data_IF_235110516818
#
_entry.id   IF_235110516818
#
_cell.length_a   1.000
_cell.length_b   1.000
_cell.length_c   1.000
_cell.angle_alpha   90.00
_cell.angle_beta   90.00
_cell.angle_gamma   90.00
#
_symmetry.space_group_name_H-M   'P 1'
#
loop_
_entity.id
_entity.type
_entity.pdbx_description
1 polymer ?
#
# COMPACT_ATOMS: atom_id res chain seq x y z
N UNK A 1 8.33 -13.09 21.79
CA UNK A 1 9.37 -12.32 21.17
C UNK A 1 8.96 -10.73 20.40
N UNK A 2 9.09 -9.59 21.16
CA UNK A 2 8.79 -8.42 20.66
C UNK A 2 9.19 -8.27 19.55
N UNK A 3 10.06 -8.67 18.47
CA UNK A 3 10.78 -8.01 17.27
C UNK A 3 10.77 -9.50 16.79
N UNK A 4 10.53 -9.89 15.02
CA UNK A 4 11.67 -10.78 14.41
C UNK A 4 11.04 -10.60 13.04
N UNK A 5 11.98 -10.85 12.07
CA UNK A 5 11.97 -10.80 10.40
C UNK A 5 11.68 -11.84 10.19
N UNK A 6 11.62 -12.03 8.70
CA UNK A 6 11.38 -13.35 8.02
C UNK A 6 11.63 -13.04 6.62
N UNK A 7 12.42 -12.81 5.82
CA UNK A 7 12.76 -13.16 4.27
C UNK A 7 11.93 -13.59 3.63
N UNK A 8 10.49 -13.28 3.36
CA UNK A 8 9.08 -13.81 3.03
C UNK A 8 8.90 -14.44 1.19
N UNK A 9 9.75 -13.23 0.52
CA UNK A 9 9.79 -13.02 -0.96
C UNK A 9 11.25 -13.02 -1.50
N UNK A 10 11.71 -13.72 -2.31
CA UNK A 10 13.68 -13.39 -2.69
C UNK A 10 13.52 -13.76 -4.00
N UNK A 11 14.25 -12.69 -4.84
CA UNK A 11 14.60 -12.97 -6.52
C UNK A 11 14.60 -14.17 -7.07
N UNK A 12 15.82 -14.43 -6.90
CA UNK A 12 16.18 -16.10 -7.00
C UNK A 12 15.00 -17.12 -6.59
N UNK A 13 15.19 -17.13 -4.81
CA UNK A 13 14.47 -18.28 -4.86
C UNK A 13 12.64 -18.28 -5.17
N UNK A 14 12.03 -17.21 -5.95
CA UNK A 14 10.65 -17.48 -6.40
C UNK A 14 10.98 -17.71 -7.73
N UNK A 15 12.02 -17.43 -8.36
CA UNK A 15 12.17 -17.25 -10.25
C UNK A 15 11.71 -16.06 -10.49
N UNK A 16 12.29 -15.17 -9.94
CA UNK A 16 12.03 -13.48 -10.71
C UNK A 16 13.01 -12.44 -10.85
N UNK A 17 13.56 -11.81 -12.00
CA UNK A 17 14.43 -10.90 -12.35
C UNK A 17 14.34 -9.88 -10.93
N UNK A 18 12.90 -9.31 -10.23
CA UNK A 18 12.87 -8.57 -9.41
C UNK A 18 11.32 -9.09 -8.77
N UNK A 19 11.35 -8.87 -7.21
CA UNK A 19 10.06 -9.39 -6.63
C UNK A 19 9.81 -8.00 -5.97
N UNK A 20 8.68 -7.45 -6.27
CA UNK A 20 8.53 -5.94 -5.88
C UNK A 20 6.85 -6.04 -5.05
N UNK A 21 7.07 -4.78 -4.66
CA UNK A 21 5.26 -4.16 -4.33
C UNK A 21 4.28 -4.80 -3.22
N UNK A 22 4.71 -4.91 -2.38
CA UNK A 22 4.11 -5.52 -0.85
C UNK A 22 2.69 -5.13 -1.03
N UNK A 23 2.16 -6.03 -0.36
CA UNK A 23 0.50 -6.06 0.26
C UNK A 23 0.28 -6.84 1.10
N UNK A 24 -0.20 -6.45 2.27
CA UNK A 24 -0.16 -7.32 3.36
C UNK A 24 -1.92 -7.16 4.20
N UNK A 25 -2.46 -8.46 4.61
CA UNK A 25 -4.00 -8.17 5.44
C UNK A 25 -3.81 -9.55 6.23
N UNK A 26 -4.07 -8.90 7.28
CA UNK A 26 -4.67 -10.12 8.90
C UNK A 26 -6.03 -9.94 9.23
N UNK A 27 -6.03 -11.27 8.73
CA UNK A 27 -7.48 -12.26 8.72
C UNK A 27 -8.25 -12.01 10.21
N UNK A 28 -7.57 -12.49 11.32
CA UNK A 28 -7.31 -12.64 11.87
C UNK A 28 -7.55 -13.89 12.51
N UNK A 29 -6.83 -14.45 14.01
CA UNK A 29 -6.92 -16.04 14.42
C UNK A 29 -5.66 -16.20 13.66
N UNK A 30 -4.48 -15.32 13.58
CA UNK A 30 -3.30 -16.18 13.46
C UNK A 30 -2.81 -15.81 11.97
N UNK A 31 -4.22 -15.43 11.53
CA UNK A 31 -4.09 -15.85 9.48
C UNK A 31 -3.43 -14.58 9.18
N UNK A 32 -2.43 -14.75 8.22
CA UNK A 32 -2.14 -13.70 7.04
C UNK A 32 -1.60 -13.48 5.59
N UNK A 33 -2.47 -12.79 5.26
CA UNK A 33 -2.03 -12.93 3.20
C UNK A 33 -0.89 -12.06 2.95
N UNK A 34 0.51 -12.38 2.24
CA UNK A 34 1.28 -11.39 1.96
C UNK A 34 1.27 -11.66 0.31
N UNK A 35 1.27 -10.47 -0.08
CA UNK A 35 1.07 -10.46 -1.67
C UNK A 35 2.61 -9.67 -2.59
N UNK A 36 3.02 -9.93 -3.31
CA UNK A 36 4.00 -9.28 -4.09
C UNK A 36 3.74 -9.70 -5.34
N UNK A 37 4.81 -8.32 -6.20
CA UNK A 37 5.04 -8.40 -7.99
C UNK A 37 6.35 -9.70 -8.40
N UNK A 38 5.92 -10.26 -8.73
CA UNK A 38 6.99 -11.22 -9.54
C UNK A 38 7.35 -10.60 -10.97
N UNK A 39 8.78 -9.96 -11.45
CA UNK A 39 8.87 -9.46 -12.60
C UNK A 39 9.68 -10.12 -13.23
N UNK A 40 9.54 -10.05 -14.95
CA UNK A 40 10.72 -10.84 -15.34
C UNK A 40 11.55 -9.78 -15.96
N UNK A 41 11.87 -8.73 -15.55
CA UNK A 41 12.82 -7.56 -15.49
C UNK A 41 12.87 -6.46 -14.25
N UNK A 42 13.57 -5.88 -14.66
CA UNK A 42 13.74 -4.46 -13.24
C UNK A 42 12.84 -3.53 -13.46
N UNK A 43 11.58 -3.37 -14.97
CA UNK A 43 11.14 -2.81 -15.41
C UNK A 43 9.85 -2.45 -14.56
N UNK A 44 8.78 -1.43 -14.36
CA UNK A 44 7.32 -1.44 -14.09
C UNK A 44 6.72 -2.03 -14.78
N UNK A 45 7.35 -1.80 -16.68
CA UNK A 45 6.12 -2.20 -17.77
C UNK A 45 6.78 -3.63 -18.37
N UNK A 46 7.75 -4.54 -17.67
CA UNK A 46 8.03 -5.59 -17.81
C UNK A 46 6.71 -6.60 -17.33
N UNK A 47 6.85 -7.89 -18.04
CA UNK A 47 5.43 -9.10 -17.82
C UNK A 47 5.58 -9.57 -16.18
N UNK A 48 4.69 -9.01 -15.53
CA UNK A 48 4.41 -9.90 -14.08
C UNK A 48 3.46 -10.27 -13.74
N UNK A 49 3.83 -10.84 -12.98
CA UNK A 49 2.34 -11.83 -11.69
C UNK A 49 2.21 -11.04 -10.57
N UNK A 50 0.79 -11.78 -9.89
CA UNK A 50 0.87 -11.61 -9.01
C UNK A 50 1.16 -12.70 -7.37
N UNK A 51 1.88 -12.56 -6.57
CA UNK A 51 2.05 -13.96 -6.35
C UNK A 51 1.78 -13.75 -4.51
N UNK A 52 1.40 -15.02 -3.72
CA UNK A 52 0.66 -14.93 -2.87
C UNK A 52 1.01 -16.02 -1.81
N UNK A 53 2.15 -15.20 -0.32
CA UNK A 53 2.29 -16.18 0.26
C UNK A 53 0.88 -16.31 1.45
N UNK A 54 0.40 -17.61 2.18
CA UNK A 54 -0.61 -17.73 3.51
C UNK A 54 0.48 -17.92 4.47
N UNK A 55 0.40 -17.29 5.53
CA UNK A 55 0.35 -17.71 7.16
C UNK A 55 -0.88 -18.11 8.06
N UNK A 56 -0.99 -18.94 9.36
CA UNK A 56 -1.30 -19.75 9.76
C UNK A 56 -1.72 -19.25 11.31
N UNK A 57 -0.18 -18.46 11.63
CA UNK A 57 0.57 -18.96 13.08
C UNK A 57 1.15 -17.33 13.30
N UNK A 58 0.67 -16.22 12.91
CA UNK A 58 1.13 -14.82 13.18
C UNK A 58 2.10 -14.48 12.19
N UNK A 59 2.68 -15.13 11.49
CA UNK A 59 3.62 -14.84 10.61
C UNK A 59 4.83 -15.91 11.00
N UNK A 60 5.04 -16.76 11.50
CA UNK A 60 6.20 -17.42 12.04
C UNK A 60 6.42 -18.70 11.03
N UNK A 61 5.58 -19.12 10.14
CA UNK A 61 5.70 -20.24 8.79
C UNK A 61 4.75 -19.51 7.66
N UNK A 62 5.22 -19.73 6.46
CA UNK A 62 5.03 -19.43 5.21
C UNK A 62 4.31 -20.44 4.40
N UNK A 63 3.45 -20.64 3.54
CA UNK A 63 3.19 -21.48 2.51
C UNK A 63 4.20 -20.56 1.39
N UNK A 64 4.87 -22.28 0.11
CA UNK A 64 4.84 -21.49 -0.72
C UNK A 64 4.35 -20.43 -1.69
N UNK A 65 4.90 -19.61 -1.92
CA UNK A 65 4.30 -18.51 -3.28
C UNK A 65 3.56 -19.46 -4.05
N UNK A 66 2.81 -18.67 -4.36
CA UNK A 66 1.26 -19.29 -5.63
C UNK A 66 1.32 -18.19 -6.37
N UNK A 67 0.96 -18.38 -7.82
CA UNK A 67 0.80 -17.14 -8.40
C UNK A 67 -0.98 -16.68 -8.04
N UNK A 68 -1.83 -15.86 -8.24
CA UNK A 68 -2.82 -15.40 -7.89
C UNK A 68 -3.62 -14.77 -9.17
N UNK A 69 -2.74 -14.09 -9.92
CA UNK A 69 -3.17 -12.98 -10.98
C UNK A 69 -1.92 -12.85 -12.16
N UNK A 70 -2.56 -13.54 -12.79
CA UNK A 70 -1.39 -13.37 -14.47
C UNK A 70 -2.16 -13.47 -15.64
N UNK A 71 -1.83 -12.41 -16.88
CA UNK A 71 -1.70 -12.30 -17.78
C UNK A 71 -0.16 -12.70 -18.85
N UNK A 72 -0.34 -13.45 -20.04
CA UNK A 72 0.76 -13.88 -20.72
C UNK A 72 0.93 -12.36 -21.43
N UNK A 73 2.42 -12.26 -21.20
CA UNK A 73 3.27 -10.92 -22.28
C UNK A 73 2.32 -9.62 -21.63
N UNK A 74 1.77 -9.75 -20.08
CA UNK A 74 1.15 -8.51 -20.13
C UNK A 74 2.23 -7.94 -18.41
N UNK A 75 2.06 -7.13 -18.26
CA UNK A 75 2.05 -6.64 -16.82
C UNK A 75 1.02 -6.50 -15.80
N UNK A 76 1.02 -7.53 -14.91
CA UNK A 76 0.16 -7.92 -14.14
C UNK A 76 0.73 -7.47 -12.41
N UNK A 77 -0.10 -6.12 -11.93
CA UNK A 77 0.64 -5.39 -10.64
C UNK A 77 0.12 -4.53 -9.67
N UNK A 78 0.36 -4.36 -9.20
CA UNK A 78 -0.80 -3.34 -8.18
C UNK A 78 -1.40 -4.18 -7.22
N UNK A 79 -1.30 -5.40 -6.43
CA UNK A 79 -2.48 -5.97 -5.81
C UNK A 79 -2.96 -5.18 -4.64
N UNK A 80 -4.11 -5.01 -4.39
CA UNK A 80 -5.01 -4.41 -3.17
C UNK A 80 -5.36 -5.37 -2.75
N UNK A 81 -5.27 -6.00 -2.06
CA UNK A 81 -6.14 -6.86 -1.16
C UNK A 81 -6.93 -5.80 0.04
N UNK A 82 -8.50 -6.53 0.29
CA UNK A 82 -9.26 -5.67 1.18
C UNK A 82 -9.96 -6.56 2.48
N UNK A 83 -10.12 -6.90 3.10
CA UNK A 83 -10.74 -7.83 4.43
C UNK A 83 -11.82 -7.27 4.70
N UNK A 84 -12.92 -7.61 4.15
CA UNK A 84 -14.34 -7.49 4.72
C UNK A 84 -14.47 -9.10 5.87
N UNK A 85 -14.24 -8.48 7.34
CA UNK A 85 -14.74 -9.43 8.12
C UNK A 85 -15.85 -9.71 8.23
N UNK A 86 -17.39 -8.68 8.11
CA UNK A 86 -18.23 -9.13 8.34
C UNK A 86 -18.77 -9.89 7.03
N UNK A 87 -18.25 -10.01 6.09
CA UNK A 87 -18.74 -10.74 4.83
C UNK A 87 -17.82 -12.26 4.68
N UNK A 88 -16.82 -12.28 5.85
CA UNK A 88 -15.91 -13.31 5.57
C UNK A 88 -15.01 -13.34 3.89
N UNK A 89 -14.73 -12.05 3.48
CA UNK A 89 -14.43 -11.94 2.39
C UNK A 89 -13.20 -10.95 1.93
N UNK A 90 -12.25 -11.66 1.04
CA UNK A 90 -11.01 -11.02 0.57
C UNK A 90 -11.49 -10.75 -0.42
N UNK A 91 -11.00 -9.06 -0.96
CA UNK A 91 -11.46 -8.57 -2.12
C UNK A 91 -9.76 -8.41 -2.83
N UNK A 92 -9.69 -8.46 -3.75
CA UNK A 92 -8.38 -8.29 -4.62
C UNK A 92 -8.64 -7.50 -5.84
N UNK A 93 -8.23 -6.32 -5.87
CA UNK A 93 -7.89 -5.31 -7.21
C UNK A 93 -6.61 -5.31 -7.36
N UNK A 94 -6.45 -5.38 -8.70
CA UNK A 94 -4.61 -5.21 -9.65
C UNK A 94 -5.10 -4.35 -11.02
N UNK A 95 -4.17 -3.94 -11.70
CA UNK A 95 -3.87 -3.77 -12.57
C UNK A 95 -3.23 -4.44 -13.77
N UNK A 96 -3.52 -4.62 -15.06
CA UNK A 96 -3.07 -4.82 -16.52
C UNK A 96 -2.66 -3.73 -16.98
N UNK A 97 -1.08 -3.90 -17.47
CA UNK A 97 -0.46 -2.67 -18.61
C UNK A 97 -0.55 -1.51 -18.06
N UNK A 98 -1.24 -0.90 -16.99
CA UNK A 98 -1.65 0.46 -16.22
C UNK A 98 -2.85 0.99 -17.56
N UNK A 99 -3.59 0.04 -17.50
CA UNK A 99 -4.77 0.28 -18.82
C UNK A 99 -6.31 -0.25 -18.71
N UNK A 100 -6.17 -1.37 -17.77
CA UNK A 100 -6.89 -1.90 -17.20
C UNK A 100 -7.16 -2.37 -15.59
N UNK A 101 -8.12 -2.25 -15.04
CA UNK A 101 -8.49 -2.66 -13.69
C UNK A 101 -9.25 -4.00 -13.36
N UNK A 102 -8.99 -5.14 -12.56
CA UNK A 102 -9.70 -6.25 -12.56
C UNK A 102 -9.70 -6.36 -11.03
N UNK A 103 -10.92 -6.86 -10.68
CA UNK A 103 -11.19 -7.17 -9.39
C UNK A 103 -11.91 -8.69 -9.43
N UNK A 104 -11.46 -9.26 -8.25
CA UNK A 104 -11.60 -11.04 -7.80
C UNK A 104 -12.08 -10.83 -6.11
N UNK A 105 -12.56 -11.56 -5.65
CA UNK A 105 -12.57 -12.01 -4.38
C UNK A 105 -12.27 -13.53 -4.02
N UNK A 106 -12.00 -14.02 -2.67
CA UNK A 106 -12.42 -15.00 -2.41
C UNK A 106 -12.85 -14.77 -0.77
N UNK A 107 -13.54 -15.96 -0.82
CA UNK A 107 -14.43 -16.90 0.34
C UNK A 107 -14.02 -17.89 1.22
N UNK A 108 -12.69 -18.70 0.69
CA UNK A 108 -12.75 -19.57 1.59
C UNK A 108 -11.09 -19.26 2.35
N UNK A 109 -11.10 -17.71 2.72
CA UNK A 109 -9.79 -17.46 3.20
C UNK A 109 -8.41 -17.34 2.22
N UNK A 110 -8.99 -16.90 1.24
CA UNK A 110 -7.51 -16.76 0.24
C UNK A 110 -6.92 -18.44 -0.24
N UNK A 111 -7.91 -19.20 -0.28
CA UNK A 111 -7.49 -20.63 -0.88
C UNK A 111 -7.69 -20.56 -1.97
N UNK A 112 -9.02 -20.08 -2.56
CA UNK A 112 -9.42 -20.03 -4.08
C UNK A 112 -9.87 -18.38 -4.34
N UNK A 113 -9.54 -17.77 -5.57
CA UNK A 113 -9.91 -16.77 -6.36
C UNK A 113 -11.41 -16.46 -6.77
N UNK A 114 -12.18 -16.39 -6.99
CA UNK A 114 -13.24 -16.09 -8.27
C UNK A 114 -12.34 -15.92 -9.48
N UNK A 115 -12.85 -15.98 -10.68
CA UNK A 115 -13.00 -15.57 -12.16
C UNK A 115 -12.78 -14.08 -11.69
N UNK A 116 -11.51 -13.28 -12.19
CA UNK A 116 -11.45 -11.98 -12.47
C UNK A 116 -12.59 -11.12 -13.34
N UNK A 117 -13.44 -9.81 -12.75
CA UNK A 117 -14.32 -9.22 -13.69
C UNK A 117 -13.26 -7.65 -13.79
N UNK A 118 -13.66 -7.67 -15.32
CA UNK A 118 -13.11 -6.13 -15.59
C UNK A 118 -13.53 -5.09 -15.23
N UNK A 119 -13.36 -4.01 -14.19
CA UNK A 119 -13.94 -2.65 -13.55
C UNK A 119 -13.35 -1.29 -14.44
N UNK A 120 -12.86 -2.14 -15.60
CA UNK A 120 -11.96 -0.70 -16.03
C UNK A 120 -12.95 0.68 -16.37
N UNK A 121 -14.20 0.46 -16.94
CA UNK A 121 -15.40 1.24 -17.12
C UNK A 121 -15.82 2.02 -15.70
N UNK A 122 -15.04 1.63 -14.61
CA UNK A 122 -15.23 2.76 -13.55
C UNK A 122 -14.09 3.51 -14.07
N UNK A 123 -12.87 3.50 -13.94
CA UNK A 123 -11.67 4.09 -14.66
C UNK A 123 -12.57 5.41 -15.63
N UNK A 124 -13.11 4.69 -16.52
CA UNK A 124 -13.27 5.41 -17.72
C UNK A 124 -14.51 6.82 -17.11
N UNK A 125 -15.09 6.14 -16.50
CA UNK A 125 -15.85 7.54 -15.81
C UNK A 125 -15.03 9.06 -15.36
N UNK A 126 -13.76 9.18 -15.34
CA UNK A 126 -12.72 10.58 -14.85
C UNK A 126 -12.70 11.03 -16.47
N UNK A 127 -12.77 10.33 -17.37
CA UNK A 127 -12.05 11.16 -18.60
C UNK A 127 -12.50 12.30 -18.73
N UNK A 128 -14.01 12.52 -18.64
CA UNK A 128 -14.24 13.91 -18.57
C UNK A 128 -13.28 14.87 -17.81
N UNK A 129 -13.12 14.89 -17.15
CA UNK A 129 -12.41 15.25 -15.92
C UNK A 129 -10.94 15.49 -16.10
N UNK A 130 -10.40 14.11 -16.41
CA UNK A 130 -8.54 13.24 -16.31
C UNK A 130 -8.62 12.83 -17.53
N UNK A 131 -7.98 13.02 -18.73
CA UNK A 131 -7.61 11.74 -19.78
C UNK A 131 -6.67 11.28 -19.48
N UNK A 132 -6.36 10.32 -18.85
CA UNK A 132 -5.93 9.64 -18.37
C UNK A 132 -5.08 8.31 -19.67
N UNK A 133 -4.12 8.02 -19.51
CA UNK A 133 -3.42 6.68 -20.27
C UNK A 133 -2.81 5.89 -19.71
N UNK A 134 -2.66 6.33 -18.42
CA UNK A 134 -2.01 5.56 -16.96
C UNK A 134 -3.49 4.99 -15.78
N UNK A 135 -3.47 4.12 -15.55
CA UNK A 135 -4.48 3.96 -14.08
C UNK A 135 -3.84 2.61 -13.18
N UNK A 136 -3.99 2.99 -12.01
CA UNK A 136 -3.29 1.85 -10.73
C UNK A 136 -4.33 2.24 -9.72
N UNK A 137 -4.67 0.67 -9.04
CA UNK A 137 -5.72 1.04 -7.56
C UNK A 137 -3.92 1.00 -6.69
N UNK A 138 -4.48 1.51 -5.50
CA UNK A 138 -3.34 1.25 -4.54
C UNK A 138 -1.53 1.94 -5.04
N UNK A 139 -0.74 1.16 -4.62
CA UNK A 139 -0.74 -0.28 -4.30
C UNK A 139 -0.71 -0.68 -2.57
N UNK A 140 -1.25 -1.53 -1.99
CA UNK A 140 -0.69 -2.18 -0.73
C UNK A 140 -2.37 -2.36 -0.58
N UNK A 141 -2.55 -2.79 0.90
CA UNK A 141 -4.30 -3.18 1.13
C UNK A 141 -5.04 -1.90 1.62
N UNK A 142 -5.80 -2.12 1.26
CA UNK A 142 -7.39 -0.95 1.17
C UNK A 142 -8.37 -1.38 2.09
N UNK A 143 -9.52 -0.35 2.37
CA UNK A 143 -10.06 -1.10 3.71
C UNK A 143 -11.51 -0.64 3.36
N UNK A 144 -12.48 -1.57 4.06
CA UNK A 144 -13.90 -1.23 4.55
C UNK A 144 -14.05 -0.40 5.96
N UNK A 145 -15.27 0.61 5.20
CA UNK A 145 -15.08 1.40 5.91
C UNK A 145 -16.60 0.95 7.21
N UNK A 146 -16.81 1.03 8.37
CA UNK A 146 -17.83 1.00 8.97
C UNK A 146 -19.31 0.93 8.55
N UNK A 147 -19.08 2.10 7.49
CA UNK A 147 -20.42 1.95 6.59
C UNK A 147 -20.85 0.76 5.92
N UNK A 148 -20.20 -0.23 5.79
CA UNK A 148 -19.76 -1.52 4.49
C UNK A 148 -19.40 -1.23 3.26
N UNK A 149 -18.78 -0.01 3.26
CA UNK A 149 -18.13 0.48 1.99
C UNK A 149 -16.67 -0.14 1.49
N UNK A 150 -16.67 -0.91 0.58
CA UNK A 150 -14.82 -1.20 -0.01
C UNK A 150 -14.70 0.14 -0.32
N UNK A 151 -13.33 1.04 -0.11
CA UNK A 151 -12.88 1.65 -0.50
C UNK A 151 -11.49 1.70 -0.93
N UNK A 152 -11.41 2.12 -2.21
CA UNK A 152 -9.58 1.87 -2.69
C UNK A 152 -8.94 3.09 -3.34
N UNK A 153 -8.12 3.53 -2.71
CA UNK A 153 -7.25 5.04 -3.50
C UNK A 153 -6.63 4.35 -5.08
N UNK A 154 -6.52 5.14 -5.76
CA UNK A 154 -6.30 5.29 -6.62
C UNK A 154 -5.72 6.19 -7.39
N UNK A 155 -4.55 6.01 -8.32
CA UNK A 155 -3.66 7.04 -8.79
C UNK A 155 -4.06 6.76 -10.45
N UNK A 156 -4.23 7.91 -11.69
CA UNK A 156 -4.27 8.23 -13.13
C UNK A 156 -3.21 9.12 -13.42
N UNK A 157 -2.71 9.03 -14.66
CA UNK A 157 -1.51 9.61 -14.91
C UNK A 157 -1.87 9.75 -16.42
N UNK A 158 -1.55 11.29 -16.95
CA UNK A 158 -1.70 11.76 -18.75
C UNK A 158 -0.46 11.63 -19.01
N UNK A 159 0.53 11.14 -18.83
CA UNK A 159 1.60 11.32 -19.64
C UNK A 159 1.98 10.51 -21.06
N UNK A 160 2.65 11.09 -22.49
CA UNK A 160 2.73 10.39 -23.38
C UNK A 160 3.37 8.92 -23.14
N UNK A 161 2.99 7.75 -23.61
CA UNK A 161 3.90 6.28 -23.59
C UNK A 161 3.69 6.06 -22.00
N UNK A 162 4.57 5.46 -22.40
CA UNK A 162 4.69 4.71 -21.20
C UNK A 162 5.40 5.46 -19.47
N UNK A 163 4.41 6.56 -19.43
CA UNK A 163 4.65 7.91 -18.30
C UNK A 163 3.94 7.85 -17.19
N UNK A 164 4.11 7.59 -15.83
CA UNK A 164 3.71 7.77 -15.09
C UNK A 164 3.30 9.53 -14.07
N UNK A 165 3.34 10.15 -15.34
CA UNK A 165 3.25 11.73 -14.76
C UNK A 165 2.98 12.52 -16.64
N UNK A 166 2.45 13.62 -15.97
CA UNK A 166 1.53 14.09 -14.42
C UNK A 166 0.62 13.45 -14.09
N UNK A 167 0.42 13.24 -12.34
CA UNK A 167 -0.63 12.03 -11.86
C UNK A 167 -1.45 13.23 -11.57
N UNK A 168 -2.64 12.67 -10.81
CA UNK A 168 -3.67 12.66 -10.02
C UNK A 168 -4.12 11.33 -9.50
N UNK A 169 -4.96 12.01 -7.94
CA UNK A 169 -5.63 10.66 -7.20
C UNK A 169 -6.89 11.03 -6.93
N UNK A 170 -7.49 9.67 -6.81
CA UNK A 170 -8.47 9.55 -6.80
C UNK A 170 -9.17 8.92 -5.43
N UNK A 171 -10.28 8.18 -5.48
CA UNK A 171 -10.92 6.84 -4.95
C UNK A 171 -12.06 6.21 -5.81
N UNK A 172 -12.42 4.71 -5.95
CA UNK A 172 -13.07 4.05 -6.44
C UNK A 172 -13.74 3.76 -4.72
N UNK A 173 -14.96 3.24 -5.14
CA UNK A 173 -15.42 2.83 -3.77
C UNK A 173 -16.69 1.57 -4.21
N UNK A 174 -17.08 0.41 -3.69
CA UNK A 174 -18.10 -0.11 -3.53
C UNK A 174 -19.01 -0.68 -2.45
N UNK A 175 -20.45 -0.18 -2.31
CA UNK A 175 -21.36 -0.22 -1.35
C UNK A 175 -22.36 -1.45 -1.48
N UNK A 176 -22.02 -2.64 -2.29
CA UNK A 176 -22.65 -4.04 -2.56
C UNK A 176 -21.49 -4.96 -2.55
N UNK A 177 -20.66 -4.88 -1.63
CA UNK A 177 -19.35 -5.86 -1.22
C UNK A 177 -18.38 -6.53 -2.68
N UNK A 178 -18.66 -5.17 -3.60
CA UNK A 178 -17.75 -5.87 -4.55
C UNK A 178 -18.39 -6.11 -5.94
N UNK A 179 -20.02 -6.10 -6.04
CA UNK A 179 -20.58 -6.40 -6.89
C UNK A 179 -20.50 -5.42 -8.15
N UNK A 180 -20.97 -3.75 -7.72
CA UNK A 180 -20.29 -2.82 -8.30
C UNK A 180 -19.67 -1.94 -8.18
N UNK A 181 -18.32 -1.25 -9.16
CA UNK A 181 -17.88 0.06 -8.75
C UNK A 181 -17.48 1.20 -9.08
N UNK A 182 -18.21 2.54 -8.63
CA UNK A 182 -17.85 3.40 -8.46
C UNK A 182 -16.91 4.92 -8.48
N UNK A 183 -16.82 5.07 -9.20
CA UNK A 183 -15.73 6.51 -9.01
C UNK A 183 -15.88 7.44 -7.87
N UNK A 184 -14.83 7.80 -6.96
CA UNK A 184 -15.08 9.20 -6.09
C UNK A 184 -14.86 10.12 -7.23
N UNK A 185 -14.42 11.78 -6.10
CA UNK A 185 -14.30 12.45 -6.58
C UNK A 185 -12.30 12.60 -6.99
N UNK A 186 -11.76 13.29 -7.72
CA UNK A 186 -10.56 13.32 -7.75
C UNK A 186 -10.34 14.78 -6.71
N UNK A 187 -9.00 14.04 -6.32
CA UNK A 187 -8.84 14.34 -4.18
C UNK A 187 -7.95 15.75 -5.04
N UNK A 188 -7.04 15.10 -6.00
CA UNK A 188 -6.36 16.32 -6.12
C UNK A 188 -5.18 15.99 -7.35
N UNK A 189 -5.49 16.75 -7.91
CA UNK A 189 -4.77 16.97 -9.13
C UNK A 189 -3.11 17.24 -9.55
N UNK A 190 -2.09 17.13 -10.34
CA UNK A 190 -1.04 17.95 -10.38
C UNK A 190 -0.82 19.05 -10.71
N UNK A 191 -0.19 19.62 -9.70
CA UNK A 191 0.39 21.75 -9.56
C UNK A 191 1.18 22.01 -8.47
N UNK A 192 1.79 23.17 -8.60
CA UNK A 192 2.98 23.05 -8.10
C UNK A 192 3.03 22.78 -6.30
N UNK A 193 1.88 22.97 -5.94
CA UNK A 193 2.14 22.62 -4.56
C UNK A 193 2.02 21.44 -4.55
N UNK A 194 1.43 20.43 -5.12
CA UNK A 194 1.72 18.97 -4.62
C UNK A 194 1.74 18.38 -6.12
N UNK A 195 3.08 17.95 -6.62
CA UNK A 195 3.62 17.86 -7.80
C UNK A 195 3.18 16.10 -7.99
N UNK A 196 2.98 15.52 -8.55
CA UNK A 196 2.53 14.08 -8.62
C UNK A 196 2.20 13.40 -7.94
N UNK A 197 0.95 13.44 -7.85
CA UNK A 197 0.31 12.74 -5.98
C UNK A 197 0.02 11.37 -6.72
N UNK A 198 0.43 10.83 -6.10
CA UNK A 198 0.05 9.01 -6.70
C UNK A 198 -0.03 8.30 -5.33
N UNK A 199 0.97 6.82 -5.48
CA UNK A 199 0.34 5.50 -4.47
C UNK A 199 0.10 6.26 -2.97
N UNK A 200 -1.18 6.04 -2.47
CA UNK A 200 -1.76 7.10 -1.51
C UNK A 200 -2.68 5.62 -0.64
N UNK A 201 -2.30 5.86 0.36
CA UNK A 201 -2.92 4.96 1.81
C UNK A 201 -4.53 5.50 2.56
N UNK A 202 -5.30 4.59 2.65
CA UNK A 202 -6.42 4.93 3.54
C UNK A 202 -6.52 4.78 4.58
N UNK A 203 -7.01 5.23 6.20
CA UNK A 203 -7.64 4.98 6.84
C UNK A 203 -8.93 5.32 7.35
N UNK A 204 -10.07 5.14 8.11
CA UNK A 204 -10.80 5.75 8.76
C UNK A 204 -11.03 6.00 9.96
N UNK A 205 -10.89 6.96 10.49
CA UNK A 205 -10.54 7.69 11.57
C UNK A 205 -11.71 6.95 12.71
N UNK A 206 -11.36 7.63 14.46
CA UNK A 206 -12.43 7.04 15.16
C UNK A 206 -13.39 8.08 15.33
N UNK A 207 -13.73 9.36 14.31
CA UNK A 207 -15.33 10.23 14.33
C UNK A 207 -15.93 10.19 12.72
N UNK A 208 -15.31 8.72 12.09
CA UNK A 208 -15.49 8.14 11.11
C UNK A 208 -15.21 8.80 9.41
N UNK A 209 -14.63 9.88 9.51
CA UNK A 209 -14.30 10.41 8.50
C UNK A 209 -12.95 9.45 7.79
N UNK A 210 -12.47 9.31 6.73
CA UNK A 210 -11.62 9.26 6.38
C UNK A 210 -10.69 9.97 5.98
N UNK A 211 -9.09 9.38 6.13
CA UNK A 211 -7.87 10.57 6.00
C UNK A 211 -7.15 9.31 5.43
N UNK A 212 -6.67 10.31 3.73
CA UNK A 212 -5.47 9.77 2.79
C UNK A 212 -4.49 10.65 2.99
N UNK A 213 -3.72 9.20 3.30
CA UNK A 213 -1.94 10.03 3.18
C UNK A 213 -1.03 9.62 2.01
N UNK A 214 -1.01 10.73 1.00
CA UNK A 214 -0.58 11.07 0.52
C UNK A 214 1.01 10.69 -0.18
N UNK A 215 1.48 10.08 -1.19
CA UNK A 215 2.74 9.87 -1.90
C UNK A 215 2.60 11.37 -2.81
N UNK A 216 4.02 12.13 -2.76
CA UNK A 216 3.44 12.99 -3.88
C UNK A 216 5.60 13.63 -3.67
N UNK A 217 5.65 14.39 -5.27
CA UNK A 217 7.47 14.59 -5.52
C UNK A 217 7.35 15.91 -5.35
N UNK A 218 7.14 16.19 -4.08
CA UNK A 218 7.37 17.80 -3.72
C UNK A 218 8.49 18.13 -2.96
N UNK A 219 9.56 18.82 -3.59
CA UNK A 219 10.41 19.46 -2.97
C UNK A 219 10.84 19.47 -1.21
N UNK A 220 9.66 19.22 -0.62
CA UNK A 220 9.10 19.59 0.81
C UNK A 220 9.51 18.47 1.17
N UNK A 221 9.61 17.27 0.50
CA UNK A 221 9.65 15.82 1.16
C UNK A 221 8.77 15.33 2.13
N UNK A 222 7.44 16.00 2.35
CA UNK A 222 6.68 15.44 3.29
C UNK A 222 5.61 14.84 2.46
N UNK A 223 4.93 14.10 3.55
CA UNK A 223 3.56 13.68 3.03
C UNK A 223 2.57 14.37 3.22
N UNK A 224 1.39 14.17 2.52
CA UNK A 224 0.42 15.24 2.41
C UNK A 224 -1.07 14.51 3.05
N UNK A 225 -2.18 15.08 3.13
CA UNK A 225 -3.49 14.44 3.42
C UNK A 225 -4.29 15.17 3.24
N UNK A 226 -5.52 14.44 2.84
CA UNK A 226 -6.84 14.84 3.21
C UNK A 226 -7.98 14.09 3.36
N UNK A 227 -8.91 15.09 4.08
CA UNK A 227 -9.78 13.89 4.98
C UNK A 227 -11.17 14.37 3.75
N UNK A 228 -12.09 13.21 4.39
CA UNK A 228 -13.62 13.13 3.65
C UNK A 228 -14.26 12.73 4.42
N UNK A 229 -16.02 12.85 4.65
CA UNK A 229 -16.30 12.06 5.67
C UNK A 229 -16.91 11.07 5.10
N UNK A 230 -17.56 10.38 3.99
CA UNK A 230 -17.24 9.24 3.09
C UNK A 230 -16.38 8.55 2.18
N UNK A 231 -15.20 8.94 2.27
CA UNK A 231 -14.22 8.59 1.51
C UNK A 231 -14.34 8.78 -0.17
N UNK A 232 -15.38 9.22 -0.88
CA UNK A 232 -15.74 9.16 -1.93
C UNK A 232 -15.89 10.61 -2.28
N UNK A 233 -16.13 11.59 -1.73
CA UNK A 233 -16.82 12.96 -1.88
C UNK A 233 -16.28 13.84 -0.48
N UNK A 234 -16.67 15.43 -1.14
CA UNK A 234 -16.20 16.57 -0.37
C UNK A 234 -14.86 16.05 0.41
N UNK A 235 -13.37 15.75 -0.52
CA UNK A 235 -12.52 15.83 0.26
C UNK A 235 -11.50 17.25 0.82
N UNK A 236 -10.90 17.72 1.37
CA UNK A 236 -10.41 18.91 1.92
C UNK A 236 -9.70 19.09 1.33
N UNK A 237 -9.01 20.67 1.23
CA UNK A 237 -8.07 20.69 0.44
C UNK A 237 -6.60 19.67 1.09
N UNK A 238 -5.49 19.38 0.11
CA UNK A 238 -4.58 18.57 0.82
C UNK A 238 -3.70 19.82 1.58
N UNK A 239 -3.20 19.05 2.66
CA UNK A 239 -2.23 19.88 3.41
C UNK A 239 -1.02 18.79 3.79
N UNK A 240 0.56 19.50 3.76
CA UNK A 240 1.58 18.55 4.28
C UNK A 240 1.43 18.60 5.88
N UNK A 241 1.80 16.83 5.85
CA UNK A 241 2.04 16.19 7.35
C UNK A 241 3.72 16.18 7.72
N UNK A 242 3.71 17.41 8.49
CA UNK A 242 5.30 18.15 8.61
C UNK A 242 5.81 17.07 9.52
N UNK A 243 5.09 15.61 10.06
CA UNK A 243 5.91 14.82 10.89
C UNK A 243 6.64 13.74 9.87
N UNK A 244 5.88 13.57 9.11
CA UNK A 244 5.82 12.24 8.41
C UNK A 244 6.85 12.82 6.96
N UNK A 245 7.93 12.09 6.75
CA UNK A 245 8.85 11.60 5.71
C UNK A 245 8.36 11.35 4.22
N UNK A 246 8.91 11.98 3.17
CA UNK A 246 8.20 11.87 1.69
C UNK A 246 9.59 11.53 1.08
N UNK A 247 10.45 10.12 0.92
CA UNK A 247 11.32 9.77 0.18
C UNK A 247 10.66 9.50 -1.54
N UNK A 248 9.73 9.98 -1.43
CA UNK A 248 8.99 9.67 -3.27
C UNK A 248 8.70 8.05 -2.90
N UNK A 249 8.26 7.33 -2.25
CA UNK A 249 7.86 5.84 -2.28
C UNK A 249 6.61 5.82 -1.22
N UNK A 250 6.02 4.58 -1.70
CA UNK A 250 4.94 4.02 -1.32
C UNK A 250 4.59 3.67 0.71
N UNK A 251 3.82 4.32 1.07
CA UNK A 251 3.89 4.04 2.59
C UNK A 251 2.83 2.51 3.33
N UNK A 252 2.98 2.12 4.08
CA UNK A 252 1.90 1.31 4.91
C UNK A 252 0.94 2.65 6.36
N UNK A 253 -0.52 2.33 6.23
CA UNK A 253 -0.82 2.48 7.03
C UNK A 253 -2.37 2.13 7.60
N UNK A 254 -2.07 1.71 8.68
CA UNK A 254 -3.55 1.04 9.16
C UNK A 254 -3.74 1.36 10.69
N UNK A 255 -4.85 1.43 10.87
CA UNK A 255 -5.60 1.54 12.63
C UNK A 255 -5.30 0.50 12.93
N UNK A 256 -4.94 -0.16 14.43
CA UNK A 256 -4.64 -1.31 15.55
C UNK A 256 -6.18 -0.63 16.16
N UNK A 257 -6.90 -1.22 16.75
CA UNK A 257 -8.22 -1.38 17.50
C UNK A 257 -7.58 -1.69 19.04
N UNK A 258 -8.78 -1.82 19.90
CA UNK A 258 -8.59 -2.89 20.95
C UNK A 258 -8.35 -4.15 20.57
N UNK A 259 -9.66 -4.86 19.67
CA UNK A 259 -9.49 -5.96 19.63
C UNK A 259 -7.73 -6.54 18.69
N UNK A 260 -7.35 -5.55 18.37
CA UNK A 260 -6.09 -6.06 17.79
C UNK A 260 -4.78 -5.68 18.88
N UNK A 261 -5.48 -5.15 19.72
CA UNK A 261 -4.12 -5.67 20.86
C UNK A 261 -3.25 -4.03 21.29
N UNK A 262 -4.09 -3.17 21.03
CA UNK A 262 -4.07 -1.33 21.59
C UNK A 262 -5.01 -1.03 22.41
N UNK A 263 -4.64 -0.49 23.73
CA UNK A 263 -5.67 0.04 24.87
C UNK A 263 -6.78 1.11 24.18
N UNK A 264 -6.15 1.58 23.43
CA UNK A 264 -7.07 2.84 22.64
C UNK A 264 -6.60 2.51 20.75
N UNK A 265 -7.79 3.16 19.99
CA UNK A 265 -6.94 2.97 19.16
C UNK A 265 -5.54 3.95 18.35
N UNK A 266 -4.68 3.14 17.78
CA UNK A 266 -3.76 3.92 17.19
C UNK A 266 -3.37 3.50 15.85
N UNK A 267 -2.84 5.03 15.22
CA UNK A 267 -2.76 4.47 13.55
C UNK A 267 -1.10 4.01 13.49
N UNK A 268 -0.91 2.93 13.04
CA UNK A 268 0.42 2.72 12.64
C UNK A 268 0.92 3.25 11.29
N UNK A 269 2.64 3.86 10.68
CA UNK A 269 2.75 4.33 9.63
C UNK A 269 3.55 3.73 9.48
N UNK A 270 4.04 3.21 8.56
CA UNK A 270 5.57 3.06 8.10
C UNK A 270 6.36 3.08 6.96
N UNK A 271 7.27 4.12 6.36
CA UNK A 271 7.79 4.34 5.64
C UNK A 271 9.55 4.42 5.78
N UNK A 272 10.22 4.47 4.71
CA UNK A 272 11.74 5.09 4.53
C UNK A 272 11.95 6.07 5.21
N UNK A 273 12.53 6.82 6.64
CA UNK A 273 12.55 7.94 7.08
C UNK A 273 13.90 8.73 6.75
N UNK A 274 14.54 8.31 5.34
CA UNK A 274 15.99 9.00 5.62
C UNK A 274 17.08 8.47 6.80
N UNK A 275 18.40 9.12 6.46
CA UNK A 275 19.45 9.11 7.74
C UNK A 275 19.77 10.27 7.48
N UNK A 276 20.35 10.95 9.17
CA UNK A 276 21.15 12.24 8.92
C UNK A 276 21.99 12.55 8.01
N UNK A 277 22.12 13.57 7.21
CA UNK A 277 22.97 14.14 5.85
C UNK A 277 22.83 13.20 4.70
N UNK A 278 21.86 12.54 4.36
CA UNK A 278 21.60 12.42 3.20
C UNK A 278 21.09 13.20 2.35
N UNK A 279 21.47 13.49 0.83
CA UNK A 279 20.87 14.43 0.36
C UNK A 279 19.83 13.71 -1.22
N UNK A 280 19.04 14.56 -1.35
CA UNK A 280 18.22 14.47 -3.23
C UNK A 280 19.24 13.66 -4.09
N UNK A 281 18.30 12.54 -4.76
CA UNK A 281 19.12 12.25 -5.50
C UNK A 281 18.44 12.94 -6.87
N UNK A 282 19.34 13.50 -8.11
CA UNK A 282 19.24 14.29 -8.94
C UNK A 282 18.31 13.38 -9.80
N UNK A 283 16.48 13.82 -9.65
CA UNK A 283 15.36 13.05 -10.32
C UNK A 283 14.94 12.05 -9.93
N UNK A 284 14.92 11.73 -8.87
CA UNK A 284 14.77 10.85 -8.40
C UNK A 284 14.35 10.43 -6.40
N UNK A 285 13.88 11.95 -6.20
CA UNK A 285 13.71 12.26 -4.44
C UNK A 285 14.59 11.84 -3.78
N UNK A 286 14.55 11.68 -2.55
CA UNK A 286 15.41 11.07 -1.56
C UNK A 286 16.01 9.49 -1.54
N UNK A 287 17.45 9.40 -0.91
CA UNK A 287 17.17 7.66 -0.80
C UNK A 287 16.21 7.38 0.31
N UNK A 288 16.39 6.02 0.13
CA UNK A 288 15.10 5.06 0.67
C UNK A 288 15.89 4.37 1.70
N UNK A 289 16.06 4.92 2.74
CA UNK A 289 16.70 4.17 3.76
C UNK A 289 15.81 4.21 5.49
N UNK A 290 16.20 3.47 5.97
CA UNK A 290 15.76 3.83 7.72
C UNK A 290 13.79 3.44 7.20
N UNK A 291 13.50 2.20 6.91
CA UNK A 291 12.29 1.94 7.52
C UNK A 291 12.12 2.20 8.20
N UNK A 292 10.84 3.04 9.34
CA UNK A 292 10.42 3.27 10.37
C UNK A 292 9.19 3.37 10.66
N UNK A 293 8.63 2.60 11.61
CA UNK A 293 7.17 2.20 12.42
C UNK A 293 6.98 3.63 12.61
N UNK A 294 6.26 4.69 12.89
CA UNK A 294 5.82 5.54 13.70
C UNK A 294 4.07 5.34 14.42
N UNK A 295 4.00 5.69 15.59
CA UNK A 295 2.68 5.59 16.25
C UNK A 295 1.65 6.90 16.75
N UNK A 296 0.80 7.05 16.35
CA UNK A 296 -0.44 8.47 16.37
C UNK A 296 -1.02 7.95 17.22
N UNK A 297 -1.84 8.71 18.33
CA UNK A 297 -2.61 8.39 19.33
C UNK A 297 -3.98 9.42 19.51
N UNK A 298 -3.40 10.39 18.38
CA UNK A 298 -4.64 11.74 18.23
C UNK A 298 -4.95 11.41 16.61
N UNK A 299 -4.99 10.48 15.94
CA UNK A 299 -5.72 10.68 14.33
C UNK A 299 -4.68 11.33 13.32
N UNK A 300 -3.46 10.94 13.69
CA UNK A 300 -2.54 11.34 13.19
C UNK A 300 -1.72 12.61 12.59
N UNK A 301 -2.74 13.67 14.07
CA UNK A 301 -2.07 14.94 14.19
C UNK A 301 -0.56 15.24 14.61
N UNK A 302 -0.08 14.25 15.71
CA UNK A 302 1.01 13.81 16.25
C UNK A 302 1.63 12.49 16.08
N UNK A 303 3.06 12.30 15.89
CA UNK A 303 3.30 10.58 15.85
C UNK A 303 4.79 10.98 16.76
N UNK A 304 4.20 10.82 18.50
CA UNK A 304 5.61 10.74 19.43
C UNK A 304 6.35 9.96 19.67
N UNK A 305 5.72 8.60 18.69
CA UNK A 305 7.01 7.18 19.20
C UNK A 305 7.29 6.70 17.89
N UNK A 306 8.58 6.30 17.68
CA UNK A 306 9.00 5.88 16.31
C UNK A 306 10.09 4.83 16.06
N UNK A 307 10.49 3.88 15.71
CA UNK A 307 11.17 2.91 15.50
C UNK A 307 11.88 2.57 14.41
N UNK A 308 12.79 2.32 14.17
CA UNK A 308 14.00 1.80 13.03
C UNK A 308 13.29 0.35 13.06
N UNK A 309 12.74 -0.03 11.69
CA UNK A 309 12.84 -1.95 11.46
C UNK A 309 13.62 -2.43 10.62
N UNK A 310 14.26 -1.15 9.68
CA UNK A 310 15.36 -1.95 9.02
C UNK A 310 16.46 -0.24 8.50
N UNK A 311 17.59 -0.10 9.16
CA UNK A 311 18.72 1.13 8.84
C UNK A 311 18.69 1.01 7.80
N UNK A 312 18.98 -0.19 7.00
CA UNK A 312 19.57 0.03 6.04
C UNK A 312 18.91 0.17 4.72
N UNK A 313 18.69 -0.28 2.93
CA UNK A 313 17.94 0.30 2.21
C UNK A 313 16.51 -0.78 2.65
N UNK A 314 15.44 -0.15 2.19
CA UNK A 314 14.02 -0.31 2.30
C UNK A 314 13.41 0.26 1.10
N UNK A 315 12.47 -0.08 0.82
CA UNK A 315 11.19 0.39 -0.14
C UNK A 315 10.40 0.84 0.21
N UNK A 316 9.18 0.57 -0.65
CA UNK A 316 7.66 -0.01 -0.20
C UNK A 316 7.73 -0.53 0.61
N UNK A 317 6.39 -0.42 1.65
CA UNK A 317 5.91 -0.78 2.77
C UNK A 317 4.64 -0.97 3.08
N UNK A 318 4.06 -1.94 3.42
CA UNK A 318 2.27 -2.68 3.77
C UNK A 318 2.51 -2.77 5.25
N UNK A 319 1.40 -1.99 5.75
CA UNK A 319 1.37 -2.63 7.43
C UNK A 319 0.30 -2.93 7.64
N UNK A 320 -0.20 -4.24 8.67
CA UNK A 320 -1.20 -5.03 8.94
C UNK A 320 -1.34 -4.71 10.31
N UNK A 321 -2.39 -4.91 11.10
CA UNK A 321 -2.47 -5.45 12.93
C UNK A 321 -3.21 -6.57 12.85
N UNK A 322 -2.96 -7.61 14.27
CA UNK A 322 -4.11 -7.98 14.63
C UNK A 322 -3.43 -8.86 15.33
N UNK A 323 -3.86 -9.79 16.48
CA UNK A 323 -3.76 -10.94 17.31
C UNK A 323 -2.25 -10.38 18.47
N UNK A 324 -2.27 -8.79 18.33
CA UNK A 324 -1.70 -8.30 19.40
C UNK A 324 -0.08 -7.93 18.54
N UNK A 325 -0.01 -7.71 17.86
CA UNK A 325 0.76 -7.82 16.25
C UNK A 325 0.47 -6.82 15.69
N UNK A 326 2.05 -6.03 15.09
CA UNK A 326 2.23 -5.18 13.79
C UNK A 326 2.80 -5.89 13.06
N UNK A 327 2.47 -6.49 11.78
CA UNK A 327 3.18 -6.64 10.55
C UNK A 327 3.63 -6.29 9.82
N UNK A 328 4.96 -5.52 9.26
CA UNK A 328 5.49 -4.69 8.21
C UNK A 328 5.92 -5.61 7.51
N UNK A 329 5.40 -5.68 6.36
CA UNK A 329 6.30 -6.34 4.76
C UNK A 329 6.51 -4.93 3.75
N UNK A 330 7.61 -4.97 3.35
CA UNK A 330 8.91 -4.16 3.11
C UNK A 330 9.74 -4.88 2.13
N UNK A 331 9.99 -4.04 1.26
CA UNK A 331 11.22 -4.13 0.21
C UNK A 331 12.25 -3.79 0.60
N UNK A 332 13.35 -5.00 0.93
CA UNK A 332 14.72 -4.46 1.16
C UNK A 332 15.87 -5.15 0.48
N UNK A 333 17.07 -4.36 1.20
CA UNK A 333 18.48 -4.87 0.40
C UNK A 333 18.49 -3.95 -0.79
N UNK A 334 19.77 -3.76 -0.88
CA UNK A 334 20.39 -3.60 -2.58
C UNK A 334 20.56 -4.41 -2.98
N UNK A 335 19.99 -4.89 -4.32
CA UNK A 335 20.17 -5.56 -5.14
C UNK A 335 21.76 -4.40 -6.23
N UNK A 336 22.75 -5.46 -6.32
CA UNK A 336 23.78 -4.73 -6.86
C UNK A 336 23.48 -2.58 -6.83
N UNK A 337 24.53 -2.41 -7.21
CA UNK A 337 24.96 -0.67 -7.33
C UNK A 337 24.16 -0.27 -8.07
N UNK A 338 22.49 -0.27 -8.08
CA UNK A 338 21.33 0.15 -8.05
C UNK A 338 20.31 0.56 -6.86
N UNK A 339 20.23 1.68 -6.27
CA UNK A 339 19.68 1.34 -4.57
C UNK A 339 17.96 1.31 -5.07
N UNK A 340 17.62 1.23 -5.98
CA UNK A 340 15.70 0.81 -6.69
C UNK A 340 15.48 -0.23 -6.52
N UNK A 341 16.15 -1.46 -6.36
CA UNK A 341 16.40 -2.70 -7.06
C UNK A 341 16.54 -3.78 -5.65
N UNK A 342 15.46 -4.22 -5.03
CA UNK A 342 15.32 -4.61 -3.89
C UNK A 342 15.79 -6.21 -3.72
N UNK A 343 16.12 -6.81 -3.06
CA UNK A 343 16.50 -8.40 -3.10
C UNK A 343 15.85 -8.97 -3.07
N UNK A 344 14.68 -8.65 -2.18
CA UNK A 344 13.38 -9.32 -2.36
C UNK A 344 12.10 -8.73 -0.89
N UNK A 345 11.04 -9.42 -0.51
CA UNK A 345 10.50 -8.27 0.39
C UNK A 345 10.57 -9.44 1.51
N UNK A 346 10.68 -8.59 3.05
CA UNK A 346 10.71 -8.71 4.16
C UNK A 346 9.64 -8.77 4.86
N UNK A 347 9.08 -9.67 6.00
CA UNK A 347 8.03 -9.21 7.23
C UNK A 347 9.03 -9.13 8.21
N UNK A 348 8.15 -8.19 8.93
CA UNK A 348 8.77 -7.73 10.51
C UNK A 348 7.46 -7.94 11.15
N UNK A 349 7.56 -8.77 12.20
CA UNK A 349 6.53 -8.71 13.32
C UNK A 349 6.86 -7.99 14.84
N UNK A 350 6.38 -7.10 14.86
CA UNK A 350 6.53 -6.57 16.23
C UNK A 350 5.39 -5.88 17.04
N UNK A 351 5.06 -5.65 18.40
CA UNK A 351 4.39 -5.32 19.48
C UNK A 351 4.31 -3.95 19.40
N UNK A 352 3.27 -2.89 19.70
CA UNK A 352 3.03 -1.62 20.15
C UNK A 352 4.41 -1.27 21.17
N UNK A 353 4.52 -2.12 22.25
CA UNK A 353 5.40 -1.66 23.12
C UNK A 353 6.77 -1.75 22.83
N UNK A 354 7.35 -2.62 21.80
CA UNK A 354 8.48 -2.80 21.10
C UNK A 354 8.74 -1.07 20.70
N UNK A 355 7.61 -0.67 19.82
CA UNK A 355 7.79 0.78 19.24
C UNK A 355 7.83 2.08 20.44
N UNK A 356 7.43 1.86 21.42
CA UNK A 356 7.38 2.54 22.51
C UNK A 356 8.81 2.85 23.21
N UNK A 357 9.49 1.42 23.35
CA UNK A 357 10.59 1.03 23.71
C UNK A 357 12.06 2.04 23.58
N UNK A 358 12.45 3.03 24.27
CA UNK A 358 13.28 3.76 23.98
C UNK A 358 14.37 2.96 23.94
N UNK A 359 15.51 3.00 22.44
CA UNK A 359 17.07 2.43 22.71
C UNK A 359 17.66 3.08 23.68
#
# INVERSE_FOLDING_TARGET
MQFMTVDLFDNERDGFTSVRIPALVALGGGKLLAFAVGRTQVSDWSESKILMRRSEDMGLTWSPARVVAEMAGSVVDNPVPIVDKERACIHLLYQTDYKRCFYTKSTDGGETFAPPADITATFEQYRPRYSWTVIAPGPGHSIVLRSGRLLVPVWMAAGIGKAHRPSCIATIYSDDGGATWQPGEIVHDNDDFLPNPSETVAVELSDGRVMLNIRNESSRYRRAVAYSPDGATRWTPVEFADALYEPICCAGLVRMGPDEGADAGVLVFTNPAGKPGEVPRSGKGMPRTNLTVRLSYDEGRTWPFSRSIEPELAGYSDVAAGDGFIYCLYEHGAGSDKPIHPRGIRLARFTVDWVKERE
#
